data_IF_058295740631
#
_entry.id   IF_058295740631
#
_cell.length_a   1.000
_cell.length_b   1.000
_cell.length_c   1.000
_cell.angle_alpha   90.00
_cell.angle_beta   90.00
_cell.angle_gamma   90.00
#
_symmetry.space_group_name_H-M   'P 1'
#
loop_
_entity.id
_entity.type
_entity.pdbx_description
1 polymer ?
#
# COMPACT_ATOMS: atom_id res chain seq x y z
N UNK A 1 -17.97 -4.09 10.57
CA UNK A 1 -17.89 -4.02 12.56
C UNK A 1 -16.46 -3.92 13.20
N UNK A 2 -14.99 -4.52 12.74
CA UNK A 2 -13.83 -3.58 13.31
C UNK A 2 -13.95 -1.92 13.28
N UNK A 3 -14.09 -1.33 12.59
CA UNK A 3 -13.93 0.34 12.80
C UNK A 3 -14.81 0.32 13.98
N UNK A 4 -16.45 -0.05 14.09
CA UNK A 4 -17.06 0.55 15.15
C UNK A 4 -16.83 0.01 16.53
N UNK A 5 -15.83 -0.84 16.71
CA UNK A 5 -15.60 -1.64 17.44
C UNK A 5 -14.14 -0.66 17.88
N UNK A 6 -13.39 -0.75 17.20
CA UNK A 6 -11.85 0.22 17.10
C UNK A 6 -12.59 1.82 18.01
N UNK A 7 -13.70 2.54 17.51
CA UNK A 7 -14.21 3.56 17.39
C UNK A 7 -14.67 4.06 18.84
N UNK A 8 -15.74 2.66 19.04
CA UNK A 8 -16.14 2.45 20.76
C UNK A 8 -15.43 2.36 21.54
N UNK A 9 -13.91 1.83 21.25
CA UNK A 9 -12.82 2.07 22.09
C UNK A 9 -12.07 2.83 22.25
N UNK A 10 -12.10 3.76 21.37
CA UNK A 10 -11.59 5.19 21.39
C UNK A 10 -12.06 6.06 22.14
N UNK A 11 -13.22 5.78 21.76
CA UNK A 11 -14.57 6.80 22.15
C UNK A 11 -14.20 6.83 23.89
N UNK A 12 -14.31 5.74 24.47
CA UNK A 12 -14.60 4.97 25.58
C UNK A 12 -13.32 4.44 26.61
N UNK A 13 -12.59 5.62 27.21
CA UNK A 13 -11.01 5.80 27.60
C UNK A 13 -11.29 4.15 28.59
N UNK A 14 -11.67 3.23 28.27
CA UNK A 14 -11.47 1.98 29.39
C UNK A 14 -10.42 0.86 28.55
N UNK A 15 -9.59 0.49 30.06
CA UNK A 15 -8.69 -0.94 29.70
C UNK A 15 -9.85 -1.90 28.80
N UNK A 16 -9.39 -2.31 28.19
CA UNK A 16 -9.90 -3.68 27.50
C UNK A 16 -9.25 -4.60 27.42
N UNK A 17 -9.23 -6.04 27.82
CA UNK A 17 -8.61 -6.90 27.31
C UNK A 17 -9.18 -7.60 26.33
N UNK A 18 -7.65 -8.40 25.26
CA UNK A 18 -8.70 -8.74 24.03
C UNK A 18 -7.92 -10.74 24.44
N UNK A 19 -8.91 -11.02 24.02
CA UNK A 19 -8.73 -12.72 24.04
C UNK A 19 -9.35 -13.59 23.25
N UNK A 20 -7.98 -14.24 22.36
CA UNK A 20 -8.59 -15.35 21.08
C UNK A 20 -9.58 -16.32 21.42
N UNK A 21 -10.46 -16.70 21.05
CA UNK A 21 -11.15 -17.46 21.75
C UNK A 21 -11.57 -18.65 19.97
N UNK A 22 -11.01 -19.87 20.16
CA UNK A 22 -11.19 -20.29 18.98
C UNK A 22 -12.63 -21.31 18.51
N UNK A 23 -13.14 -21.42 17.86
CA UNK A 23 -14.69 -21.46 17.26
C UNK A 23 -15.41 -22.99 17.94
N UNK A 24 -16.26 -22.66 18.17
CA UNK A 24 -16.79 -24.60 18.17
C UNK A 24 -16.28 -25.50 19.63
N UNK A 25 -15.78 -24.57 20.15
CA UNK A 25 -15.28 -25.19 21.58
C UNK A 25 -16.54 -25.04 22.72
N UNK A 26 -17.60 -25.70 22.49
CA UNK A 26 -19.15 -25.30 23.44
C UNK A 26 -19.07 -24.18 24.25
N UNK A 27 -18.39 -23.36 24.30
CA UNK A 27 -18.40 -21.77 24.78
C UNK A 27 -20.13 -21.07 24.44
N UNK A 28 -20.95 -21.47 25.06
CA UNK A 28 -22.23 -21.06 24.63
C UNK A 28 -22.70 -19.35 23.91
N UNK A 29 -21.85 -18.55 24.91
CA UNK A 29 -21.57 -17.10 23.81
C UNK A 29 -20.95 -16.89 23.01
N UNK A 30 -19.87 -17.53 22.77
CA UNK A 30 -19.12 -17.66 21.70
C UNK A 30 -19.90 -18.52 20.87
N UNK A 31 -20.37 -19.28 20.56
CA UNK A 31 -21.01 -20.04 19.65
C UNK A 31 -22.56 -19.43 19.42
N UNK A 32 -22.72 -18.31 20.21
CA UNK A 32 -23.97 -17.54 20.10
C UNK A 32 -23.44 -16.12 19.01
N UNK A 33 -22.12 -15.97 18.94
CA UNK A 33 -21.48 -14.52 18.06
C UNK A 33 -21.25 -14.86 17.32
N UNK A 34 -20.81 -16.34 17.08
CA UNK A 34 -19.90 -17.15 15.82
C UNK A 34 -21.26 -17.24 14.95
N UNK A 35 -22.48 -17.90 15.55
CA UNK A 35 -24.08 -18.13 14.76
C UNK A 35 -24.52 -16.64 14.35
N UNK A 36 -24.13 -15.93 15.02
CA UNK A 36 -24.91 -14.18 14.83
C UNK A 36 -24.13 -13.63 13.41
N UNK A 37 -22.80 -13.91 13.20
CA UNK A 37 -21.56 -13.46 12.71
C UNK A 37 -21.75 -14.25 11.31
N UNK A 38 -22.31 -15.23 11.06
CA UNK A 38 -22.89 -16.00 10.24
C UNK A 38 -23.93 -15.71 8.92
N UNK A 39 -24.99 -15.40 10.62
CA UNK A 39 -26.50 -14.91 10.13
C UNK A 39 -26.58 -13.53 9.22
N UNK A 40 -25.98 -12.57 10.15
CA UNK A 40 -25.27 -11.41 9.29
C UNK A 40 -24.56 -10.91 8.28
N UNK A 41 -24.06 -12.14 7.24
CA UNK A 41 -23.37 -12.72 6.08
C UNK A 41 -24.57 -12.35 5.16
N UNK A 42 -25.97 -12.70 5.23
CA UNK A 42 -26.88 -13.30 4.89
C UNK A 42 -28.04 -11.90 4.92
N UNK A 43 -28.37 -11.66 6.11
CA UNK A 43 -29.51 -10.68 6.68
C UNK A 43 -28.94 -9.51 7.33
N UNK A 44 -28.35 -9.36 7.76
CA UNK A 44 -27.32 -8.38 7.85
C UNK A 44 -27.93 -7.21 7.40
N UNK A 45 -27.88 -5.93 8.02
CA UNK A 45 -27.70 -4.70 7.57
C UNK A 45 -26.37 -4.28 6.80
N UNK A 46 -26.20 -3.76 5.97
CA UNK A 46 -24.76 -3.41 5.12
C UNK A 46 -24.28 -1.66 5.43
N UNK A 47 -23.37 -2.41 6.34
CA UNK A 47 -22.45 -1.17 7.13
C UNK A 47 -22.79 0.07 6.45
N UNK A 48 -23.48 1.04 6.22
CA UNK A 48 -23.24 2.23 5.47
C UNK A 48 -22.30 2.69 5.89
N UNK A 49 -21.63 3.50 4.71
CA UNK A 49 -20.23 3.93 3.90
C UNK A 49 -19.27 4.21 4.95
N UNK A 50 -18.75 3.61 5.23
CA UNK A 50 -17.96 3.80 6.50
C UNK A 50 -16.31 4.27 5.83
N UNK A 51 -16.33 5.88 6.56
CA UNK A 51 -15.54 6.75 5.89
C UNK A 51 -13.66 6.13 6.34
N UNK A 52 -13.18 4.77 5.67
CA UNK A 52 -11.90 4.26 5.50
C UNK A 52 -10.92 6.40 5.57
N UNK A 53 -10.47 6.04 6.56
CA UNK A 53 -9.23 7.25 6.46
C UNK A 53 -8.26 7.15 5.22
N UNK A 54 -8.38 8.56 4.24
CA UNK A 54 -7.49 8.30 3.38
C UNK A 54 -6.13 7.66 3.45
N UNK A 55 -5.78 7.73 4.58
CA UNK A 55 -4.01 7.41 5.01
C UNK A 55 -3.93 5.73 4.61
N UNK A 56 -5.05 5.17 4.85
CA UNK A 56 -5.37 3.64 4.52
C UNK A 56 -5.32 3.53 3.39
N UNK A 57 -6.47 3.76 2.91
CA UNK A 57 -5.82 3.83 1.27
C UNK A 57 -4.94 4.08 0.65
N UNK A 58 -4.19 5.21 0.96
CA UNK A 58 -2.92 5.79 0.64
C UNK A 58 -1.64 5.02 1.06
N UNK A 59 -1.74 3.82 1.88
CA UNK A 59 -0.75 3.08 2.57
C UNK A 59 -0.79 1.73 1.74
N UNK A 60 -2.15 0.88 1.61
CA UNK A 60 -2.81 0.08 0.47
C UNK A 60 -2.61 0.48 -0.96
N UNK A 61 -2.76 1.46 -1.74
CA UNK A 61 -2.09 1.89 -2.80
C UNK A 61 -0.67 1.96 -2.99
N UNK A 62 0.04 2.97 -1.98
CA UNK A 62 1.45 2.58 -2.47
C UNK A 62 2.26 1.16 -2.45
N UNK A 63 1.80 0.45 -1.37
CA UNK A 63 1.81 -1.09 -1.17
C UNK A 63 1.88 -2.02 -2.64
N UNK A 64 0.92 -1.33 -3.06
CA UNK A 64 0.35 -2.47 -4.55
C UNK A 64 1.04 -1.85 -5.54
N UNK A 65 1.19 -0.53 -5.84
CA UNK A 65 2.06 0.20 -7.09
C UNK A 65 3.55 -0.37 -6.64
N UNK A 66 4.36 -0.61 -5.61
CA UNK A 66 5.53 -0.85 -5.26
C UNK A 66 5.42 -2.47 -6.04
N UNK A 67 4.61 -3.53 -5.58
CA UNK A 67 4.38 -4.92 -6.09
C UNK A 67 4.49 -4.90 -7.35
N UNK A 68 3.25 -4.31 -7.94
CA UNK A 68 3.30 -3.81 -9.30
C UNK A 68 4.48 -3.75 -9.66
N UNK A 69 5.09 -2.51 -9.57
CA UNK A 69 6.59 -2.33 -10.28
C UNK A 69 7.24 -3.33 -10.35
N UNK A 70 7.81 -4.12 -9.01
CA UNK A 70 8.21 -5.23 -8.56
C UNK A 70 8.07 -6.33 -9.60
N UNK A 71 6.65 -6.82 -9.89
CA UNK A 71 6.85 -7.23 -10.75
C UNK A 71 6.86 -7.19 -12.01
N UNK A 72 6.74 -6.14 -12.90
CA UNK A 72 7.24 -5.55 -14.49
C UNK A 72 8.61 -5.21 -14.35
N UNK A 73 9.50 -4.96 -13.41
CA UNK A 73 10.89 -4.44 -13.25
C UNK A 73 11.37 -6.32 -13.55
N UNK A 74 11.11 -7.44 -12.74
CA UNK A 74 11.77 -8.53 -12.83
C UNK A 74 11.18 -8.83 -14.17
N UNK A 75 10.06 -9.25 -14.69
CA UNK A 75 10.08 -9.71 -15.70
C UNK A 75 10.64 -9.20 -17.04
N UNK A 76 10.91 -8.09 -17.12
CA UNK A 76 11.25 -7.61 -18.55
C UNK A 76 12.87 -7.24 -18.46
N UNK A 77 13.18 -8.14 -19.67
CA UNK A 77 14.08 -7.15 -20.05
C UNK A 77 14.90 -5.89 -20.64
N UNK A 78 13.52 -5.14 -20.55
CA UNK A 78 13.67 -3.11 -20.95
C UNK A 78 13.86 -2.93 -20.02
N UNK A 79 14.46 -1.64 -20.20
CA UNK A 79 15.67 -0.53 -19.38
C UNK A 79 16.48 -0.92 -18.06
N UNK A 80 17.18 -1.81 -18.76
CA UNK A 80 18.37 -2.38 -18.06
C UNK A 80 19.54 -1.26 -17.13
N UNK A 81 19.77 -0.28 -18.08
CA UNK A 81 20.45 1.30 -18.21
C UNK A 81 19.74 1.64 -16.65
N UNK A 82 18.11 2.20 -16.68
CA UNK A 82 17.80 2.72 -15.49
C UNK A 82 17.61 1.59 -14.15
N UNK A 83 17.52 0.11 -14.84
CA UNK A 83 17.13 -0.76 -13.47
C UNK A 83 18.82 -0.62 -12.54
N UNK A 84 19.98 -0.79 -13.11
CA UNK A 84 21.03 -0.39 -12.50
C UNK A 84 21.19 0.50 -12.03
N UNK A 85 20.95 2.01 -11.98
CA UNK A 85 20.70 3.05 -11.14
C UNK A 85 19.52 2.95 -9.96
N UNK A 86 18.25 2.54 -10.53
CA UNK A 86 17.11 2.51 -9.56
C UNK A 86 16.91 0.79 -9.94
N UNK A 87 17.12 0.14 -8.88
CA UNK A 87 16.74 -1.16 -8.49
C UNK A 87 15.46 -1.31 -8.49
N UNK A 88 14.81 -0.44 -7.44
CA UNK A 88 13.80 -0.50 -6.67
C UNK A 88 12.46 0.46 -6.73
N UNK A 89 11.61 0.20 -6.82
CA UNK A 89 10.61 1.11 -6.42
C UNK A 89 10.75 2.42 -5.34
N UNK A 90 10.99 3.68 -5.57
CA UNK A 90 11.59 4.92 -4.63
C UNK A 90 10.17 5.38 -4.06
N UNK A 91 9.99 5.39 -2.67
CA UNK A 91 8.95 5.92 -1.93
C UNK A 91 8.83 7.71 -2.32
N UNK A 92 9.86 8.14 -2.47
CA UNK A 92 9.94 9.77 -2.82
C UNK A 92 11.03 9.53 -4.49
N UNK A 93 10.24 11.08 -5.25
CA UNK A 93 11.54 11.13 -6.35
C UNK A 93 13.09 11.06 -5.74
N UNK A 94 13.95 10.60 -6.54
CA UNK A 94 15.34 10.71 -6.13
C UNK A 94 15.83 12.54 -5.68
N UNK A 95 14.87 13.07 -6.48
CA UNK A 95 15.39 15.29 -6.73
C UNK A 95 14.78 15.32 -5.43
N UNK A 96 13.65 14.54 -4.84
CA UNK A 96 12.65 15.23 -3.50
C UNK A 96 13.51 16.64 -2.20
N UNK A 97 14.88 16.06 -1.79
CA UNK A 97 15.73 16.67 -1.04
C UNK A 97 17.11 17.42 -1.73
N UNK A 98 17.24 17.61 -2.92
CA UNK A 98 17.58 18.67 -3.54
C UNK A 98 17.53 19.71 -3.86
N UNK A 99 18.58 20.76 -3.73
CA UNK A 99 17.64 22.37 -4.11
C UNK A 99 17.81 22.63 -5.93
N UNK A 100 17.56 21.37 -7.01
CA UNK A 100 18.27 21.54 -8.05
C UNK A 100 16.92 22.07 -8.86
N UNK A 101 16.83 22.92 -9.48
CA UNK A 101 16.01 23.63 -10.77
C UNK A 101 15.42 22.31 -11.36
N UNK A 102 14.31 22.68 -11.79
CA UNK A 102 14.03 21.91 -12.97
C UNK A 102 14.46 21.31 -14.24
N UNK A 103 15.17 22.46 -14.64
CA UNK A 103 15.95 22.13 -16.00
C UNK A 103 16.80 21.10 -15.83
N UNK A 104 17.44 21.04 -14.16
CA UNK A 104 18.62 20.14 -14.13
C UNK A 104 18.46 19.15 -13.83
N UNK A 105 16.82 18.87 -13.20
CA UNK A 105 16.09 17.57 -12.92
C UNK A 105 15.93 17.03 -14.46
N UNK A 106 15.01 17.61 -15.11
CA UNK A 106 14.82 17.13 -16.33
C UNK A 106 16.51 16.66 -17.34
N UNK A 107 17.49 17.18 -17.42
CA UNK A 107 18.57 16.85 -17.96
C UNK A 107 19.41 15.33 -16.89
N UNK A 108 19.13 15.41 -15.71
CA UNK A 108 19.69 14.30 -14.91
C UNK A 108 18.82 13.05 -15.40
N UNK A 109 17.24 13.54 -14.99
CA UNK A 109 16.69 12.05 -15.80
C UNK A 109 16.27 11.62 -16.97
N UNK A 110 16.89 12.67 -18.16
CA UNK A 110 17.50 12.21 -19.63
C UNK A 110 18.63 11.48 -19.53
N UNK A 111 19.41 11.84 -18.46
CA UNK A 111 20.90 10.43 -17.78
C UNK A 111 20.41 9.55 -17.35
N UNK A 112 19.91 9.62 -16.61
CA UNK A 112 19.34 8.57 -16.10
C UNK A 112 18.49 7.65 -16.86
N UNK A 113 17.68 7.75 -17.88
CA UNK A 113 17.15 7.02 -18.65
C UNK A 113 17.92 6.54 -19.79
N UNK A 114 19.40 6.86 -19.93
CA UNK A 114 20.12 6.86 -21.28
C UNK A 114 19.53 7.57 -22.37
N UNK A 115 18.53 8.57 -22.60
CA UNK A 115 18.44 9.48 -23.33
C UNK A 115 19.02 10.76 -23.61
N UNK A 116 20.55 10.84 -22.99
CA UNK A 116 21.20 11.69 -23.15
C UNK A 116 22.36 11.56 -24.02
N UNK A 117 22.25 12.35 -25.28
CA UNK A 117 23.11 12.19 -26.73
C UNK A 117 24.27 12.37 -25.89
N UNK A 118 25.44 11.59 -25.33
CA UNK A 118 26.48 11.05 -24.85
C UNK A 118 27.27 10.06 -26.03
N UNK A 119 27.42 10.66 -27.27
CA UNK A 119 28.74 10.19 -28.30
C UNK A 119 28.27 9.21 -28.60
N UNK A 120 27.71 7.75 -28.27
CA UNK A 120 27.31 6.47 -28.28
C UNK A 120 26.81 6.08 -29.97
N UNK A 121 26.13 7.32 -30.60
CA UNK A 121 25.45 7.52 -31.74
C UNK A 121 26.33 8.40 -32.95
N UNK A 122 27.13 8.68 -32.68
CA UNK A 122 27.53 9.35 -33.67
C UNK A 122 29.14 8.91 -34.71
N UNK A 123 28.96 8.29 -34.14
CA UNK A 123 29.89 7.09 -34.95
C UNK A 123 28.80 5.67 -35.33
N UNK A 124 28.23 5.51 -36.05
CA UNK A 124 27.44 4.46 -37.09
C UNK A 124 27.33 4.75 -38.38
#
# INVERSE_FOLDING_TARGET
IVLKIVESILKYQKNYVIHWVPSHVGINNNEVVDQLAREAISDGELASDMHIPISDYKQQRQKWHKEQYNSITNNTAKAQWYKAIQDKFPDKPWFSQTKLSRYEIINICKLRFGHARVNNYLFS
#
